data_IF_456012860953
#
_entry.id   IF_456012860953
#
_cell.length_a   1.000
_cell.length_b   1.000
_cell.length_c   1.000
_cell.angle_alpha   90.00
_cell.angle_beta   90.00
_cell.angle_gamma   90.00
#
_symmetry.space_group_name_H-M   'P 1'
#
loop_
_entity.id
_entity.type
_entity.pdbx_description
1 polymer ?
#
# COMPACT_ATOMS: atom_id res chain seq x y z
N UNK A 1 -39.09 8.96 41.28
CA UNK A 1 -40.17 7.73 41.50
C UNK A 1 -39.45 6.19 41.25
N UNK A 2 -38.92 5.32 42.28
CA UNK A 2 -38.40 4.06 42.19
C UNK A 2 -36.95 3.73 41.10
N UNK A 3 -36.06 3.71 41.53
CA UNK A 3 -35.09 3.03 42.10
C UNK A 3 -34.61 1.38 41.33
N UNK A 4 -34.27 1.18 41.98
CA UNK A 4 -33.69 -0.32 42.14
C UNK A 4 -33.49 -1.18 40.71
N UNK A 5 -32.04 -1.66 40.56
CA UNK A 5 -31.30 -2.41 41.59
C UNK A 5 -30.03 -2.77 40.70
N UNK A 6 -28.88 -2.98 41.42
CA UNK A 6 -28.04 -3.71 41.08
C UNK A 6 -28.22 -5.23 41.34
N UNK A 7 -27.35 -6.40 40.44
CA UNK A 7 -27.14 -7.33 40.77
C UNK A 7 -25.80 -7.95 40.21
N UNK A 8 -24.83 -7.94 41.20
CA UNK A 8 -23.61 -8.31 40.97
C UNK A 8 -23.17 -9.60 41.58
N UNK A 9 -22.11 -10.79 40.72
CA UNK A 9 -21.85 -11.76 41.64
C UNK A 9 -21.73 -12.01 40.34
N UNK A 10 -20.46 -12.85 39.64
CA UNK A 10 -19.14 -13.48 40.90
C UNK A 10 -18.37 -13.72 39.95
N UNK A 11 -16.82 -13.41 39.68
CA UNK A 11 -15.71 -13.88 40.96
C UNK A 11 -15.01 -15.52 39.75
N UNK A 12 -13.73 -14.96 40.03
CA UNK A 12 -12.46 -15.66 39.94
C UNK A 12 -11.87 -16.57 38.96
N UNK A 13 -10.95 -16.47 38.21
CA UNK A 13 -9.86 -17.14 38.32
C UNK A 13 -8.55 -16.21 37.75
N UNK A 14 -7.43 -15.77 39.04
CA UNK A 14 -6.55 -15.32 38.91
C UNK A 14 -5.17 -16.65 38.97
N UNK A 15 -4.33 -16.29 37.47
CA UNK A 15 -3.52 -17.50 37.50
C UNK A 15 -2.30 -15.86 37.55
N UNK A 16 -1.76 -15.51 38.77
CA UNK A 16 -0.38 -15.11 38.97
C UNK A 16 0.55 -16.39 38.21
N UNK A 17 1.02 -15.54 37.09
CA UNK A 17 3.15 -15.97 37.08
C UNK A 17 3.89 -15.10 37.49
N UNK A 18 4.61 -15.38 38.26
CA UNK A 18 5.86 -15.03 39.01
C UNK A 18 6.33 -14.20 38.22
N UNK A 19 7.10 -12.73 38.68
CA UNK A 19 8.04 -12.41 39.08
C UNK A 19 9.67 -13.41 39.45
N UNK A 20 10.66 -13.45 38.42
CA UNK A 20 11.65 -14.24 38.62
C UNK A 20 13.10 -13.32 38.15
N UNK A 21 14.04 -12.39 39.15
CA UNK A 21 15.09 -11.97 39.39
C UNK A 21 15.79 -12.36 39.01
N UNK A 22 16.77 -11.97 37.82
CA UNK A 22 18.31 -12.16 37.81
C UNK A 22 18.80 -10.93 37.50
N UNK A 23 19.03 -9.79 38.70
CA UNK A 23 20.27 -9.37 38.68
C UNK A 23 21.22 -9.70 39.29
N UNK A 24 22.26 -9.70 38.14
CA UNK A 24 24.19 -10.09 38.74
C UNK A 24 24.96 -8.73 37.56
N UNK A 25 25.32 -7.72 38.45
CA UNK A 25 27.07 -7.14 38.56
C UNK A 25 28.11 -8.19 37.88
N UNK A 26 28.34 -7.27 37.28
CA UNK A 26 29.81 -7.40 37.21
C UNK A 26 30.54 -5.83 36.83
N UNK A 27 30.69 -5.09 38.06
CA UNK A 27 31.63 -3.96 37.32
C UNK A 27 33.20 -4.73 37.54
N UNK A 28 34.68 -3.78 36.86
CA UNK A 28 35.23 -4.03 36.73
C UNK A 28 36.25 -2.62 36.20
N UNK A 29 36.51 -1.64 36.76
CA UNK A 29 37.61 -1.72 37.41
C UNK A 29 38.67 -0.84 36.57
N UNK A 30 39.11 0.41 37.30
CA UNK A 30 40.06 1.47 36.82
C UNK A 30 41.17 0.65 36.65
N UNK A 31 42.12 1.25 36.39
CA UNK A 31 43.50 0.79 36.24
C UNK A 31 44.53 2.33 35.51
N UNK A 32 45.17 2.55 37.03
CA UNK A 32 46.16 3.93 37.21
C UNK A 32 47.44 4.00 36.47
N UNK A 33 47.51 4.74 36.12
CA UNK A 33 48.72 5.35 36.32
C UNK A 33 49.90 5.17 35.77
N UNK A 34 51.11 5.52 34.71
CA UNK A 34 52.09 6.29 35.31
C UNK A 34 52.76 7.46 34.40
N UNK A 35 53.36 8.25 34.62
CA UNK A 35 53.91 9.26 34.18
C UNK A 35 55.65 9.05 33.85
N UNK A 36 55.96 9.21 33.15
CA UNK A 36 57.27 9.19 33.34
C UNK A 36 57.91 10.80 32.66
N UNK A 37 58.27 11.12 33.76
CA UNK A 37 59.09 12.61 32.83
C UNK A 37 60.46 12.14 32.54
N UNK A 38 61.10 12.78 31.47
CA UNK A 38 63.02 13.02 31.43
C UNK A 38 63.37 14.27 30.52
N UNK A 39 63.94 14.98 31.60
CA UNK A 39 64.20 16.02 31.37
C UNK A 39 65.49 15.94 30.01
N UNK A 40 65.38 17.87 29.65
CA UNK A 40 66.42 18.12 28.95
C UNK A 40 67.90 17.91 28.10
N UNK A 41 67.85 18.16 27.11
CA UNK A 41 69.12 18.92 26.70
C UNK A 41 68.85 19.97 25.90
N UNK A 42 69.40 21.23 26.13
CA UNK A 42 69.09 22.31 24.86
C UNK A 42 70.48 22.18 24.06
N UNK A 43 70.62 22.51 22.82
CA UNK A 43 71.90 22.71 22.02
C UNK A 43 71.45 23.34 20.90
N UNK A 44 71.70 25.10 20.87
CA UNK A 44 71.23 25.66 20.05
C UNK A 44 71.67 25.54 18.46
N UNK A 45 71.28 25.32 17.52
CA UNK A 45 71.83 26.21 16.00
C UNK A 45 70.59 26.67 15.03
N UNK A 46 71.13 28.33 15.27
CA UNK A 46 70.73 29.07 13.82
C UNK A 46 69.17 29.14 13.01
N UNK A 47 68.46 30.40 13.32
CA UNK A 47 67.74 30.54 12.34
C UNK A 47 68.29 30.80 11.02
N UNK A 48 67.24 30.36 10.11
CA UNK A 48 67.31 30.28 8.63
C UNK A 48 66.09 30.55 8.82
N UNK A 49 65.17 31.31 8.26
CA UNK A 49 64.25 31.86 8.14
C UNK A 49 63.89 31.45 6.90
N UNK A 50 63.25 30.26 6.46
CA UNK A 50 62.72 29.92 4.79
C UNK A 50 61.34 30.79 4.98
N UNK A 51 61.02 31.48 4.50
CA UNK A 51 59.53 32.12 4.27
C UNK A 51 59.16 31.17 2.50
N UNK A 52 58.44 30.08 3.04
CA UNK A 52 57.19 29.58 2.29
C UNK A 52 56.42 30.06 1.74
N UNK A 53 56.46 30.46 0.29
CA UNK A 53 54.99 31.01 0.29
C UNK A 53 53.82 29.98 0.76
N UNK A 54 52.88 30.31 1.35
CA UNK A 54 51.71 29.61 1.86
C UNK A 54 50.81 29.81 0.21
N UNK A 55 50.78 28.47 -0.63
CA UNK A 55 50.04 28.47 -1.33
C UNK A 55 48.44 28.76 -0.78
N UNK A 56 47.67 29.57 -0.97
CA UNK A 56 46.57 29.56 -0.93
C UNK A 56 45.76 28.62 -1.74
N UNK A 57 45.38 27.23 -1.11
CA UNK A 57 44.32 26.28 -1.73
C UNK A 57 42.92 26.75 -2.14
N UNK A 58 42.94 27.55 -2.74
CA UNK A 58 41.39 27.76 -3.25
C UNK A 58 40.71 26.52 -3.44
N UNK A 59 40.03 25.69 -2.32
CA UNK A 59 38.84 25.21 -2.20
C UNK A 59 37.66 25.54 -3.63
N UNK A 60 37.74 25.33 -4.58
CA UNK A 60 36.70 25.41 -5.19
C UNK A 60 35.64 24.65 -4.66
N UNK A 61 35.02 25.27 -3.75
CA UNK A 61 34.07 25.12 -2.83
C UNK A 61 32.12 24.31 -4.47
N UNK A 62 32.14 22.89 -5.06
CA UNK A 62 31.35 22.82 -5.52
C UNK A 62 29.81 23.42 -5.28
N UNK A 63 29.34 23.94 -6.22
CA UNK A 63 28.00 24.49 -6.00
C UNK A 63 26.97 23.49 -5.32
N UNK A 64 26.90 24.54 -4.20
CA UNK A 64 25.57 23.22 -3.49
C UNK A 64 24.37 22.92 -4.22
N UNK A 65 24.70 21.96 -4.94
CA UNK A 65 23.21 21.77 -5.31
C UNK A 65 21.55 21.87 -4.86
N UNK A 66 21.10 22.69 -5.03
CA UNK A 66 19.91 23.75 -4.73
C UNK A 66 19.14 21.79 -4.49
N UNK A 67 18.64 21.51 -3.60
CA UNK A 67 17.41 20.57 -3.42
C UNK A 67 16.42 21.01 -3.50
N UNK A 68 16.21 20.59 -4.77
CA UNK A 68 14.30 20.39 -5.16
C UNK A 68 13.24 20.06 -3.82
N UNK A 69 12.78 21.27 -3.23
CA UNK A 69 11.92 21.05 -2.29
C UNK A 69 10.15 21.26 -2.85
N UNK A 70 9.54 20.04 -3.19
CA UNK A 70 7.60 20.68 -3.68
C UNK A 70 7.21 21.45 -2.99
N UNK A 71 6.53 22.34 -3.67
CA UNK A 71 5.24 23.10 -2.47
C UNK A 71 3.85 22.02 -2.73
N UNK A 72 3.27 22.32 -2.08
CA UNK A 72 1.68 21.84 -2.19
C UNK A 72 0.81 22.59 -2.95
N UNK A 73 0.41 22.25 -3.97
CA UNK A 73 -0.55 22.87 -4.63
C UNK A 73 0.58 23.26 -6.09
N UNK A 74 1.34 22.94 -6.34
CA UNK A 74 2.27 23.29 -7.31
C UNK A 74 1.72 22.76 -8.27
N UNK A 75 2.41 23.27 -9.62
CA UNK A 75 1.31 22.75 -11.04
C UNK A 75 2.32 20.69 -11.27
N UNK A 76 1.75 20.26 -11.61
CA UNK A 76 2.21 18.92 -12.56
C UNK A 76 1.77 18.99 -13.80
N UNK A 77 1.63 17.90 -14.27
CA UNK A 77 1.14 17.22 -16.04
C UNK A 77 0.14 17.80 -15.76
N UNK A 78 -1.08 16.59 -15.71
CA UNK A 78 -2.62 16.88 -15.74
C UNK A 78 -3.35 17.77 -14.28
N UNK A 79 -2.14 17.27 -12.75
CA UNK A 79 -2.93 17.80 -11.89
C UNK A 79 -2.00 18.16 -10.93
N UNK A 80 -2.15 19.18 -10.11
CA UNK A 80 -1.29 19.87 -8.82
C UNK A 80 -0.74 18.84 -7.81
N UNK A 81 0.22 19.17 -7.15
CA UNK A 81 0.58 17.69 -6.43
C UNK A 81 0.36 18.11 -5.18
N UNK A 82 -0.51 17.35 -4.38
CA UNK A 82 -1.06 17.30 -3.36
C UNK A 82 -0.91 15.98 -2.47
N UNK A 83 0.19 16.31 -1.08
CA UNK A 83 0.55 15.05 -0.72
C UNK A 83 -0.35 14.25 0.18
N UNK A 84 -0.45 12.99 -0.04
CA UNK A 84 -1.94 12.14 0.61
C UNK A 84 -0.83 12.11 2.42
N UNK A 85 -1.70 12.79 3.46
CA UNK A 85 -1.50 12.52 4.55
C UNK A 85 -1.07 11.19 4.99
N UNK A 86 -0.30 11.06 5.72
CA UNK A 86 1.14 9.47 5.82
C UNK A 86 -0.27 8.85 6.76
N UNK A 87 -1.18 9.22 7.83
CA UNK A 87 -2.14 8.48 8.17
C UNK A 87 -3.07 7.68 7.51
N UNK A 88 -3.60 8.42 6.31
CA UNK A 88 -4.11 7.87 5.38
C UNK A 88 -3.94 6.80 4.03
N UNK A 89 -2.49 7.28 3.88
CA UNK A 89 -1.29 6.46 3.21
C UNK A 89 -0.86 4.74 4.28
N UNK A 90 -1.32 4.73 5.01
CA UNK A 90 -1.23 3.87 6.61
C UNK A 90 -2.57 2.84 6.54
N UNK A 91 -3.46 4.00 6.29
CA UNK A 91 -5.13 3.79 5.97
C UNK A 91 -5.37 2.72 4.50
N UNK A 92 -4.90 3.28 3.76
CA UNK A 92 -4.62 2.80 2.33
C UNK A 92 -4.17 1.53 2.38
N UNK A 93 -2.98 1.07 2.54
CA UNK A 93 -2.22 0.09 2.62
C UNK A 93 -3.02 -1.11 3.71
N UNK A 94 -3.46 -0.77 4.83
CA UNK A 94 -4.55 -1.36 5.43
C UNK A 94 -5.76 -2.19 5.02
N UNK A 95 -6.17 -1.16 4.47
CA UNK A 95 -8.02 -1.36 3.47
C UNK A 95 -7.29 -2.20 2.73
N UNK A 96 -5.87 -2.28 1.81
CA UNK A 96 -5.54 -3.20 0.96
C UNK A 96 -5.58 -4.61 1.18
N UNK A 97 -5.19 -5.00 2.27
CA UNK A 97 -4.53 -6.42 3.49
C UNK A 97 -3.23 -6.16 2.58
N UNK A 98 -1.93 -5.42 2.66
CA UNK A 98 -0.84 -5.72 2.03
C UNK A 98 -0.24 -6.82 2.26
N UNK A 99 0.26 -7.29 1.93
CA UNK A 99 1.42 -8.58 2.50
C UNK A 99 2.76 -8.38 1.80
N UNK A 100 3.74 -8.71 2.33
CA UNK A 100 5.57 -8.58 1.62
C UNK A 100 5.46 -9.30 0.40
N UNK A 101 4.55 -10.53 0.04
CA UNK A 101 4.40 -10.91 -0.96
C UNK A 101 3.88 -9.80 -2.65
N UNK A 102 3.14 -9.29 -1.89
CA UNK A 102 2.50 -7.63 -2.92
C UNK A 102 3.60 -7.27 -3.62
N UNK A 103 3.27 -6.91 -4.83
CA UNK A 103 3.99 -5.55 -5.79
C UNK A 103 3.04 -4.47 -5.85
N UNK A 104 3.61 -3.81 -5.20
CA UNK A 104 2.70 -2.05 -5.35
C UNK A 104 2.80 -1.45 -6.12
N UNK A 105 2.14 -0.76 -7.16
CA UNK A 105 2.26 0.59 -7.78
C UNK A 105 1.46 1.55 -7.32
N UNK A 106 2.47 2.56 -7.56
CA UNK A 106 1.75 4.41 -7.16
C UNK A 106 1.49 4.65 -8.51
N UNK A 107 0.30 5.31 -8.68
CA UNK A 107 0.12 6.09 -9.97
C UNK A 107 0.43 7.76 -9.72
N UNK A 108 1.48 8.15 -10.32
CA UNK A 108 1.39 9.68 -9.50
C UNK A 108 2.17 9.62 -8.38
N UNK A 109 3.59 8.91 -8.43
CA UNK A 109 3.97 8.76 -6.66
C UNK A 109 4.42 9.91 -5.89
N UNK A 110 4.19 11.18 -6.62
CA UNK A 110 4.54 12.37 -6.12
C UNK A 110 6.27 12.27 -5.40
N UNK A 111 6.16 12.63 -4.26
CA UNK A 111 7.65 12.58 -3.00
C UNK A 111 7.66 11.21 -2.52
N UNK A 112 7.15 10.10 -3.14
CA UNK A 112 7.12 8.74 -3.23
C UNK A 112 6.50 8.14 -2.07
N UNK A 113 5.71 8.64 -1.07
CA UNK A 113 5.54 8.37 0.56
C UNK A 113 4.48 6.95 0.81
N UNK A 114 4.04 7.00 -0.25
CA UNK A 114 3.03 5.49 -0.20
C UNK A 114 3.82 4.51 -0.87
N UNK A 115 4.46 4.77 -1.77
CA UNK A 115 5.72 3.96 -1.73
C UNK A 115 6.54 3.09 -1.06
N UNK A 116 7.13 3.88 -0.65
CA UNK A 116 8.22 4.10 0.57
C UNK A 116 7.51 3.58 2.14
N UNK A 117 6.13 3.93 2.17
CA UNK A 117 5.31 3.25 3.56
C UNK A 117 5.14 1.83 2.88
N UNK A 118 4.56 1.44 1.89
CA UNK A 118 4.50 -0.37 1.23
C UNK A 118 5.77 -0.75 1.58
N UNK A 119 7.16 -0.48 0.88
CA UNK A 119 8.79 -0.80 1.47
C UNK A 119 8.52 -0.74 2.72
N UNK A 120 8.43 -0.53 3.72
CA UNK A 120 8.56 -0.43 4.74
C UNK A 120 7.96 -1.57 5.43
N UNK A 121 6.57 -1.76 4.88
CA UNK A 121 6.01 -3.29 5.38
C UNK A 121 6.52 -4.20 4.72
N UNK A 122 7.34 -4.00 3.73
CA UNK A 122 8.31 -5.34 3.35
C UNK A 122 7.90 -5.59 1.87
N UNK A 123 7.30 -5.14 1.18
CA UNK A 123 6.77 -5.26 -0.04
C UNK A 123 7.91 -4.65 -1.70
N UNK A 124 7.51 -5.40 -2.43
CA UNK A 124 8.38 -4.51 -3.40
C UNK A 124 7.79 -3.31 -4.01
N UNK A 125 7.71 -2.23 -3.84
CA UNK A 125 6.76 -1.13 -4.73
C UNK A 125 7.20 -0.31 -5.59
N UNK A 126 6.51 0.39 -6.38
CA UNK A 126 6.70 1.29 -7.58
C UNK A 126 6.18 2.01 -7.81
N UNK A 127 6.90 3.21 -8.04
CA UNK A 127 6.17 4.65 -8.01
C UNK A 127 6.30 4.75 -9.70
N UNK A 128 5.55 5.17 -10.52
CA UNK A 128 5.40 5.84 -11.61
C UNK A 128 4.79 7.32 -11.51
N UNK A 129 5.69 8.33 -11.83
CA UNK A 129 5.67 10.06 -11.38
C UNK A 129 6.11 10.21 -12.52
N UNK A 130 5.40 11.73 -13.52
CA UNK A 130 5.81 12.37 -14.68
C UNK A 130 6.95 13.63 -14.75
N UNK A 131 7.37 13.68 -13.29
CA UNK A 131 8.44 14.99 -13.28
C UNK A 131 9.08 14.09 -12.51
N UNK A 132 10.78 14.91 -13.19
CA UNK A 132 11.62 14.44 -12.90
C UNK A 132 12.23 14.52 -11.48
N UNK A 133 11.75 16.00 -11.07
CA UNK A 133 12.38 15.86 -10.08
C UNK A 133 12.02 15.81 -9.07
N UNK A 134 10.88 15.17 -8.87
CA UNK A 134 9.96 14.52 -7.72
C UNK A 134 10.46 12.65 -7.84
N UNK A 135 10.49 12.65 -9.32
CA UNK A 135 11.39 11.45 -9.45
C UNK A 135 12.52 10.89 -8.66
N UNK A 136 13.15 12.09 -8.74
CA UNK A 136 15.17 12.58 -7.90
C UNK A 136 14.56 12.49 -6.53
N UNK A 137 13.05 13.30 -6.44
CA UNK A 137 13.45 13.56 -4.62
C UNK A 137 12.77 12.14 -4.00
N UNK A 138 11.81 11.43 -4.28
CA UNK A 138 11.71 10.18 -3.85
C UNK A 138 12.31 9.08 -3.68
N UNK A 139 13.35 8.68 -4.69
CA UNK A 139 15.15 7.80 -4.98
C UNK A 139 15.52 8.57 -3.67
N UNK A 140 15.69 9.93 -3.08
CA UNK A 140 16.95 10.13 -2.05
C UNK A 140 15.67 10.15 -0.79
N UNK A 141 14.35 10.12 -0.75
CA UNK A 141 13.31 9.53 0.25
C UNK A 141 13.43 8.29 0.81
N UNK A 142 13.77 7.49 -0.79
CA UNK A 142 13.28 6.01 -0.24
C UNK A 142 15.08 5.69 0.45
N UNK A 143 16.43 6.28 -0.10
CA UNK A 143 17.93 5.95 0.03
C UNK A 143 17.61 6.29 1.39
N UNK A 144 17.22 7.64 2.05
CA UNK A 144 17.06 7.83 4.00
C UNK A 144 16.19 6.88 4.32
N UNK A 145 15.34 6.54 3.94
CA UNK A 145 14.32 5.36 5.17
C UNK A 145 15.21 4.07 4.52
N UNK A 146 15.73 3.72 4.01
CA UNK A 146 16.52 2.63 4.12
C UNK A 146 16.12 1.41 3.23
N UNK A 147 15.03 1.60 2.60
CA UNK A 147 14.14 0.95 1.98
C UNK A 147 14.32 0.73 0.28
N UNK A 148 15.73 1.39 -0.39
CA UNK A 148 15.87 1.87 -1.93
C UNK A 148 15.81 0.27 -2.68
N UNK A 149 15.99 -0.64 -1.51
CA UNK A 149 16.22 -1.91 -2.16
C UNK A 149 14.46 -2.51 -2.59
N UNK A 150 13.89 -2.03 -2.00
CA UNK A 150 12.30 -2.70 -2.48
C UNK A 150 11.19 -1.27 -2.72
N UNK A 151 11.82 0.24 -3.12
CA UNK A 151 11.08 1.18 -3.20
C UNK A 151 11.52 1.90 -4.21
N UNK A 152 11.27 1.28 -5.53
CA UNK A 152 11.67 2.02 -6.62
C UNK A 152 10.76 3.31 -7.25
N UNK A 153 11.74 3.69 -8.09
CA UNK A 153 10.45 4.86 -9.21
C UNK A 153 11.06 5.19 -10.80
N UNK A 154 9.71 5.40 -11.35
CA UNK A 154 10.42 5.75 -12.66
C UNK A 154 9.57 7.19 -13.30
N UNK A 155 10.35 7.72 -14.33
CA UNK A 155 9.92 8.94 -14.81
C UNK A 155 9.34 8.44 -16.07
N UNK A 156 7.46 8.27 -15.60
CA UNK A 156 6.68 7.84 -17.12
C UNK A 156 5.18 8.36 -17.18
N UNK A 157 4.97 8.12 -17.86
CA UNK A 157 3.16 8.54 -18.07
C UNK A 157 2.43 7.66 -17.69
N UNK A 158 1.85 7.47 -16.48
CA UNK A 158 0.84 6.91 -16.42
C UNK A 158 -0.03 6.03 -17.16
N UNK A 159 -0.41 6.78 -18.62
CA UNK A 159 -1.33 5.82 -19.19
C UNK A 159 -0.67 5.51 -20.69
N UNK A 160 0.74 5.17 -20.22
CA UNK A 160 1.58 4.44 -21.36
C UNK A 160 2.51 3.21 -20.58
N UNK A 161 2.12 3.07 -19.34
CA UNK A 161 3.07 2.61 -18.74
C UNK A 161 2.46 1.41 -18.13
N UNK A 162 2.80 -0.38 -18.15
CA UNK A 162 2.37 -1.27 -18.25
C UNK A 162 2.39 -1.37 -16.37
N UNK A 163 1.33 -1.45 -16.02
CA UNK A 163 1.19 -1.87 -14.10
C UNK A 163 0.71 -2.98 -14.04
N UNK A 164 0.38 -3.91 -15.11
CA UNK A 164 -0.82 -5.23 -15.13
C UNK A 164 -0.31 -6.11 -14.12
N UNK A 165 1.05 -5.90 -14.34
CA UNK A 165 1.81 -7.43 -12.57
C UNK A 165 1.61 -6.49 -11.42
N UNK A 166 0.95 -5.58 -11.12
CA UNK A 166 0.75 -5.15 -9.72
C UNK A 166 -0.74 -5.82 -9.03
N UNK A 167 -0.43 -6.27 -7.49
CA UNK A 167 -1.27 -6.92 -7.11
C UNK A 167 -2.17 -5.70 -6.29
N UNK A 168 -1.77 -4.60 -6.45
CA UNK A 168 -2.36 -3.53 -5.29
C UNK A 168 -1.72 -2.20 -6.66
N UNK A 169 -2.57 -1.12 -6.60
CA UNK A 169 -2.29 0.04 -7.03
C UNK A 169 -3.07 0.98 -6.15
N UNK A 170 -2.05 2.23 -6.31
CA UNK A 170 -2.85 3.28 -5.46
C UNK A 170 -2.82 4.15 -6.12
N UNK A 171 -3.65 5.08 -5.55
CA UNK A 171 -3.86 5.97 -6.44
C UNK A 171 -4.57 7.68 -5.79
N UNK A 172 -3.86 8.75 -5.93
CA UNK A 172 -4.24 10.23 -6.07
C UNK A 172 -4.42 11.23 -6.92
N UNK A 173 -5.74 10.64 -7.78
CA UNK A 173 -5.18 11.36 -9.32
C UNK A 173 -7.03 11.91 -9.39
N UNK A 174 -7.51 12.94 -10.40
CA UNK A 174 -9.01 13.71 -10.36
C UNK A 174 -9.44 12.64 -10.73
N UNK A 175 -10.55 12.68 -11.03
CA UNK A 175 -11.81 12.00 -10.89
C UNK A 175 -11.43 11.39 -12.75
N UNK A 176 -11.22 12.18 -13.81
CA UNK A 176 -11.74 12.25 -15.10
C UNK A 176 -10.12 10.99 -15.66
N UNK A 177 -9.15 11.22 -15.10
CA UNK A 177 -7.64 10.57 -14.64
C UNK A 177 -8.30 9.10 -14.06
N UNK A 178 -8.99 9.01 -12.87
CA UNK A 178 -9.35 7.71 -12.62
C UNK A 178 -10.55 7.08 -13.84
N UNK A 179 -10.93 7.56 -14.33
CA UNK A 179 -12.06 7.40 -15.39
C UNK A 179 -11.08 7.05 -16.55
N UNK A 180 -10.40 7.58 -16.88
CA UNK A 180 -9.34 7.31 -18.08
C UNK A 180 -8.38 5.80 -18.21
N UNK A 181 -8.10 5.94 -16.68
CA UNK A 181 -7.29 4.37 -16.18
C UNK A 181 -8.07 3.47 -16.13
N UNK A 182 -9.68 3.54 -15.30
CA UNK A 182 -10.04 2.25 -15.59
C UNK A 182 -10.24 1.28 -16.22
N UNK A 183 -10.44 1.28 -17.73
CA UNK A 183 -10.50 0.17 -18.45
C UNK A 183 -9.35 -0.65 -18.60
N UNK A 184 -8.06 0.11 -18.07
CA UNK A 184 -6.78 -0.84 -18.53
C UNK A 184 -6.79 -1.49 -16.94
N UNK A 185 -7.05 -1.06 -15.86
CA UNK A 185 -7.95 -1.43 -14.63
C UNK A 185 -8.26 -2.41 -14.28
N UNK A 186 -9.80 -2.42 -15.31
CA UNK A 186 -10.32 -3.80 -15.60
C UNK A 186 -9.89 -4.88 -16.32
N UNK A 187 -8.75 -3.99 -16.61
CA UNK A 187 -8.05 -5.79 -17.59
C UNK A 187 -6.81 -6.42 -16.68
N UNK A 188 -6.70 -6.19 -15.76
CA UNK A 188 -5.81 -7.02 -14.42
C UNK A 188 -6.09 -7.76 -13.89
N UNK A 189 -5.15 -8.55 -13.49
CA UNK A 189 -5.98 -10.06 -12.47
C UNK A 189 -6.96 -9.59 -11.75
N UNK A 190 -7.71 -10.76 -11.84
CA UNK A 190 -8.83 -10.63 -10.93
C UNK A 190 -8.40 -10.93 -9.49
N UNK A 191 -8.65 -10.05 -8.68
CA UNK A 191 -8.34 -10.21 -7.44
C UNK A 191 -7.03 -8.90 -6.62
N UNK A 192 -6.85 -7.97 -7.87
CA UNK A 192 -6.09 -6.86 -7.49
C UNK A 192 -6.73 -5.73 -7.26
N UNK A 193 -6.20 -5.03 -5.92
CA UNK A 193 -7.04 -4.13 -5.03
C UNK A 193 -6.20 -2.78 -5.39
N UNK A 194 -7.23 -1.76 -5.88
CA UNK A 194 -7.16 -0.80 -6.18
C UNK A 194 -7.75 0.31 -4.97
N UNK A 195 -6.54 1.11 -4.75
CA UNK A 195 -7.33 1.63 -3.24
C UNK A 195 -6.79 3.35 -4.08
N UNK A 196 -7.69 4.74 -3.65
CA UNK A 196 -7.95 5.71 -4.20
C UNK A 196 -8.06 6.41 -2.84
N UNK A 197 -7.09 7.80 -2.86
CA UNK A 197 -7.46 8.88 -2.19
C UNK A 197 -8.73 9.93 -2.47
N UNK A 198 -9.63 9.74 -2.31
CA UNK A 198 -10.94 10.68 -2.02
C UNK A 198 -11.41 10.87 -3.21
N UNK A 199 -10.99 10.26 -4.07
CA UNK A 199 -11.25 10.01 -5.86
C UNK A 199 -12.09 8.88 -5.96
N UNK A 200 -13.37 8.81 -7.07
CA UNK A 200 -13.93 7.76 -7.33
C UNK A 200 -13.82 7.41 -8.67
N UNK A 201 -14.14 6.50 -9.39
CA UNK A 201 -13.97 5.70 -10.78
C UNK A 201 -14.85 5.77 -11.27
N UNK A 202 -15.77 7.03 -11.41
CA UNK A 202 -16.56 6.86 -12.63
C UNK A 202 -18.17 6.37 -11.60
N UNK A 203 -19.28 5.80 -12.13
CA UNK A 203 -19.71 4.97 -12.00
C UNK A 203 -19.37 3.73 -11.28
N UNK A 204 -18.40 3.07 -11.02
CA UNK A 204 -17.86 2.04 -10.69
C UNK A 204 -17.82 2.31 -8.72
N UNK A 205 -18.95 1.76 -8.43
CA UNK A 205 -18.67 1.47 -6.78
C UNK A 205 -18.02 1.28 -5.81
N UNK A 206 -16.82 1.44 -5.05
CA UNK A 206 -15.94 1.18 -4.05
C UNK A 206 -16.60 0.12 -3.42
N UNK A 207 -15.62 -1.02 -3.62
CA UNK A 207 -16.25 -2.01 -2.76
C UNK A 207 -16.18 -1.52 -0.70
N UNK A 208 -15.14 -1.09 -0.64
CA UNK A 208 -14.83 -0.23 1.02
C UNK A 208 -14.78 1.19 0.79
N UNK A 209 -15.36 2.07 1.90
CA UNK A 209 -15.08 3.05 2.16
C UNK A 209 -14.60 3.40 3.74
N UNK A 210 -13.52 4.22 3.62
CA UNK A 210 -13.16 4.56 5.13
C UNK A 210 -12.69 5.73 4.65
N UNK A 211 -13.29 6.67 6.09
CA UNK A 211 -12.71 7.95 6.37
C UNK A 211 -12.12 8.03 7.75
N UNK A 212 -10.81 8.67 7.95
CA UNK A 212 -10.07 9.51 8.80
C UNK A 212 -10.49 10.36 9.72
N UNK A 213 -10.59 10.02 10.53
CA UNK A 213 -11.07 10.80 11.49
C UNK A 213 -9.63 11.84 11.88
N UNK A 214 -10.25 13.67 12.43
CA UNK A 214 -8.91 14.06 12.97
C UNK A 214 -8.47 14.94 11.93
N UNK A 215 -8.41 14.47 10.59
CA UNK A 215 -7.95 14.87 8.86
C UNK A 215 -9.10 16.01 8.19
N UNK A 216 -8.00 17.19 7.65
CA UNK A 216 -8.58 18.20 7.12
C UNK A 216 -9.38 18.40 5.89
N UNK A 217 -8.51 17.55 5.30
CA UNK A 217 -8.84 17.34 3.55
C UNK A 217 -8.20 16.46 3.27
N UNK A 218 -9.04 15.89 2.25
CA UNK A 218 -8.82 14.42 1.32
C UNK A 218 -8.09 13.08 2.61
N UNK A 219 -9.30 12.85 3.33
CA UNK A 219 -9.26 11.37 4.20
C UNK A 219 -10.04 10.56 4.11
N UNK A 220 -10.87 10.18 2.77
CA UNK A 220 -11.29 9.08 2.66
C UNK A 220 -10.40 8.28 1.55
N UNK A 221 -10.21 6.88 1.53
CA UNK A 221 -9.81 5.72 1.37
C UNK A 221 -10.93 5.25 0.58
N UNK A 222 -10.77 4.66 -0.63
CA UNK A 222 -11.74 4.02 -1.61
C UNK A 222 -11.32 2.78 -2.16
N UNK A 223 -11.69 1.72 -2.19
CA UNK A 223 -11.25 0.67 -2.55
C UNK A 223 -12.04 -0.21 -3.34
N UNK A 224 -11.15 -0.84 -4.50
CA UNK A 224 -11.99 -1.97 -5.17
C UNK A 224 -11.18 -3.12 -5.26
N UNK A 225 -11.75 -4.13 -6.25
CA UNK A 225 -11.07 -5.03 -6.11
C UNK A 225 -11.47 -5.70 -7.58
N UNK A 226 -10.68 -5.86 -8.56
CA UNK A 226 -10.97 -5.90 -9.69
C UNK A 226 -11.44 -7.65 -10.38
N UNK A 227 -12.54 -7.58 -10.14
CA UNK A 227 -13.31 -8.66 -10.58
C UNK A 227 -12.98 -9.91 -11.95
N UNK A 228 -13.19 -10.63 -11.28
CA UNK A 228 -13.39 -11.69 -12.68
C UNK A 228 -14.04 -11.54 -13.58
N UNK A 229 -14.33 -12.19 -15.16
CA UNK A 229 -15.20 -11.83 -15.90
C UNK A 229 -16.06 -12.75 -16.37
N UNK A 230 -17.35 -12.76 -15.86
CA UNK A 230 -18.13 -13.83 -15.62
C UNK A 230 -19.09 -13.46 -16.85
N UNK A 231 -19.37 -12.37 -17.07
CA UNK A 231 -20.54 -12.04 -18.33
C UNK A 231 -20.38 -13.56 -19.38
N UNK A 232 -21.81 -13.69 -19.84
CA UNK A 232 -22.00 -14.97 -20.89
C UNK A 232 -22.57 -15.48 -20.39
N UNK A 233 -22.73 -16.86 -21.15
CA UNK A 233 -23.68 -18.03 -21.20
C UNK A 233 -23.00 -19.34 -20.12
N UNK A 234 -23.21 -19.96 -19.34
CA UNK A 234 -22.91 -20.99 -18.27
C UNK A 234 -23.52 -21.96 -18.22
N UNK A 235 -23.16 -23.59 -17.82
CA UNK A 235 -24.34 -24.44 -17.82
C UNK A 235 -23.56 -24.95 -16.36
N UNK A 236 -24.79 -24.38 -15.61
CA UNK A 236 -24.57 -25.30 -14.09
C UNK A 236 -25.19 -26.26 -13.70
N UNK A 237 -24.40 -27.58 -13.83
CA UNK A 237 -25.12 -28.49 -14.24
C UNK A 237 -25.43 -28.79 -15.44
N UNK A 238 -27.01 -29.38 -15.74
CA UNK A 238 -27.31 -29.20 -16.88
C UNK A 238 -28.70 -27.98 -17.10
N UNK A 239 -28.28 -27.05 -16.52
CA UNK A 239 -29.49 -26.14 -16.72
C UNK A 239 -28.76 -24.34 -16.77
N UNK A 240 -29.09 -23.76 -18.12
CA UNK A 240 -28.29 -22.79 -18.04
C UNK A 240 -28.26 -21.72 -17.27
N UNK A 241 -27.29 -20.84 -17.07
CA UNK A 241 -27.26 -19.84 -16.28
C UNK A 241 -26.17 -18.65 -16.77
N UNK A 242 -27.26 -17.73 -17.25
CA UNK A 242 -26.76 -16.42 -18.40
C UNK A 242 -26.59 -15.49 -16.93
N UNK A 243 -25.32 -14.80 -17.51
CA UNK A 243 -25.01 -13.81 -16.43
C UNK A 243 -24.54 -12.53 -17.58
N UNK A 244 -25.18 -11.45 -16.88
CA UNK A 244 -24.72 -10.11 -17.34
C UNK A 244 -23.80 -9.19 -16.23
N UNK A 245 -23.07 -8.68 -16.88
CA UNK A 245 -21.86 -7.77 -15.79
C UNK A 245 -22.00 -6.59 -16.23
N UNK A 246 -22.02 -6.11 -15.10
CA UNK A 246 -21.30 -4.64 -14.80
C UNK A 246 -20.43 -3.97 -13.60
N UNK A 247 -19.22 -3.82 -13.95
CA UNK A 247 -17.85 -3.93 -12.94
C UNK A 247 -18.30 -5.51 -11.79
N UNK A 248 -18.70 -4.94 -10.55
CA UNK A 248 -18.37 -6.20 -9.48
C UNK A 248 -19.74 -6.73 -9.68
N UNK A 249 -20.88 -6.16 -10.13
CA UNK A 249 -22.44 -6.41 -9.77
C UNK A 249 -22.82 -7.65 -11.29
N UNK A 250 -23.32 -8.78 -10.87
CA UNK A 250 -23.89 -9.36 -11.72
C UNK A 250 -25.38 -9.77 -11.56
N UNK A 251 -26.16 -9.34 -13.10
CA UNK A 251 -27.38 -9.69 -12.87
C UNK A 251 -28.05 -11.48 -14.27
N UNK A 252 -28.54 -11.83 -14.10
CA UNK A 252 -29.04 -12.61 -15.22
C UNK A 252 -30.14 -13.79 -14.66
N UNK A 253 -30.04 -14.85 -15.23
CA UNK A 253 -31.29 -16.22 -15.02
C UNK A 253 -30.56 -17.39 -14.84
N UNK A 254 -30.60 -18.03 -13.77
CA UNK A 254 -30.27 -19.96 -13.63
C UNK A 254 -31.46 -20.20 -14.57
N UNK A 255 -31.52 -21.16 -15.62
CA UNK A 255 -32.58 -22.04 -16.28
C UNK A 255 -33.76 -20.72 -16.69
N UNK A 256 -34.84 -20.25 -16.06
CA UNK A 256 -36.26 -18.67 -15.98
C UNK A 256 -36.04 -18.04 -14.86
N UNK A 257 -34.89 -18.70 -13.76
CA UNK A 257 -35.43 -18.31 -12.72
C UNK A 257 -34.61 -16.82 -12.20
N UNK A 258 -34.63 -15.77 -12.31
CA UNK A 258 -33.70 -14.03 -12.17
C UNK A 258 -32.70 -15.06 -10.97
N UNK A 259 -31.87 -14.56 -11.07
CA UNK A 259 -30.54 -14.06 -10.06
C UNK A 259 -30.87 -12.87 -9.37
N UNK A 260 -30.17 -13.29 -8.01
CA UNK A 260 -30.70 -11.83 -6.90
C UNK A 260 -29.31 -11.95 -5.86
N UNK A 261 -28.86 -10.51 -5.65
CA UNK A 261 -27.61 -10.08 -4.91
C UNK A 261 -26.06 -10.82 -5.82
N UNK A 262 -26.41 -10.50 -6.96
CA UNK A 262 -25.05 -11.18 -7.58
C UNK A 262 -23.97 -10.28 -7.73
N UNK A 263 -22.68 -10.90 -7.58
CA UNK A 263 -21.75 -10.23 -7.05
C UNK A 263 -20.30 -11.00 -7.21
N UNK A 264 -19.53 -10.46 -8.02
CA UNK A 264 -17.98 -10.79 -8.09
C UNK A 264 -17.30 -9.91 -7.03
N UNK A 265 -16.35 -10.44 -6.40
CA UNK A 265 -15.23 -10.08 -5.77
C UNK A 265 -13.76 -10.70 -6.64
N UNK A 266 -12.64 -10.37 -6.46
CA UNK A 266 -11.62 -10.92 -7.49
C UNK A 266 -12.26 -12.02 -8.16
N UNK A 267 -12.09 -13.42 -7.76
CA UNK A 267 -12.20 -14.67 -8.21
C UNK A 267 -13.78 -15.26 -8.03
N UNK A 268 -13.98 -14.53 -6.51
CA UNK A 268 -15.31 -14.85 -6.09
C UNK A 268 -16.69 -14.55 -6.69
N UNK A 269 -17.58 -15.57 -7.17
CA UNK A 269 -18.66 -15.18 -7.51
C UNK A 269 -19.91 -15.30 -6.27
N UNK A 270 -20.94 -14.70 -6.01
CA UNK A 270 -21.53 -15.06 -5.09
C UNK A 270 -23.22 -14.63 -6.08
N UNK A 271 -24.08 -15.56 -5.96
CA UNK A 271 -25.78 -14.88 -6.31
C UNK A 271 -26.70 -15.71 -5.41
N UNK A 272 -27.78 -15.51 -5.62
CA UNK A 272 -28.62 -16.44 -4.92
C UNK A 272 -30.40 -16.58 -6.15
N UNK A 273 -31.03 -17.91 -5.78
CA UNK A 273 -31.99 -18.17 -7.06
C UNK A 273 -32.76 -18.85 -6.07
N UNK A 274 -33.83 -18.39 -5.93
CA UNK A 274 -34.86 -18.98 -5.07
C UNK A 274 -34.60 -19.45 -3.62
N UNK A 275 -33.82 -18.32 -3.02
CA UNK A 275 -33.77 -18.28 -1.63
C UNK A 275 -32.26 -19.42 -1.26
N UNK A 276 -31.76 -20.01 -2.39
CA UNK A 276 -30.52 -21.05 -2.72
C UNK A 276 -29.16 -19.95 -2.56
N UNK A 277 -28.60 -19.74 -1.61
CA UNK A 277 -27.04 -19.26 -1.75
C UNK A 277 -26.19 -19.60 -2.52
N UNK A 278 -25.81 -19.34 -3.53
CA UNK A 278 -24.42 -19.51 -4.70
C UNK A 278 -23.34 -19.20 -3.99
N UNK A 279 -22.00 -20.08 -3.70
CA UNK A 279 -20.61 -19.39 -3.88
C UNK A 279 -19.76 -20.01 -4.66
N UNK A 280 -18.87 -18.63 -4.77
CA UNK A 280 -18.43 -19.93 -6.23
C UNK A 280 -16.78 -18.95 -6.48
N UNK A 281 -15.62 -19.92 -7.20
CA UNK A 281 -14.37 -19.48 -7.25
C UNK A 281 -14.32 -19.41 -9.21
N UNK A 282 -13.97 -18.41 -9.76
CA UNK A 282 -13.99 -18.60 -11.17
C UNK A 282 -12.58 -18.87 -11.47
N UNK A 283 -12.50 -20.04 -12.19
CA UNK A 283 -10.96 -20.48 -12.74
C UNK A 283 -11.08 -20.67 -14.22
N UNK A 284 -10.46 -19.65 -14.94
CA UNK A 284 -10.66 -19.79 -16.53
C UNK A 284 -12.09 -20.05 -17.09
N UNK A 285 -12.40 -21.38 -17.66
CA UNK A 285 -13.72 -21.19 -17.83
C UNK A 285 -14.64 -21.87 -17.34
N UNK A 286 -14.51 -22.14 -15.87
CA UNK A 286 -14.83 -22.85 -14.88
C UNK A 286 -15.63 -21.98 -13.66
N UNK A 287 -16.65 -21.96 -13.38
CA UNK A 287 -17.00 -21.59 -11.79
C UNK A 287 -17.28 -23.08 -11.13
N UNK A 288 -16.69 -23.05 -9.88
CA UNK A 288 -16.66 -24.49 -9.14
C UNK A 288 -16.92 -23.62 -7.58
N UNK A 289 -18.03 -24.33 -6.86
CA UNK A 289 -18.13 -23.57 -4.94
C UNK A 289 -19.56 -24.83 -4.88
N UNK A 290 -20.28 -23.86 -3.67
CA UNK A 290 -21.12 -24.57 -2.41
C UNK A 290 -22.68 -23.87 -3.39
N UNK A 291 -23.69 -24.37 -2.30
CA UNK A 291 -24.55 -23.91 -2.48
C UNK A 291 -25.17 -24.08 -1.00
N UNK A 292 -26.21 -23.33 -0.35
CA UNK A 292 -26.90 -23.32 0.89
C UNK A 292 -27.87 -24.24 1.00
N UNK A 293 -28.19 -24.99 -0.03
CA UNK A 293 -29.25 -26.30 -0.01
C UNK A 293 -29.19 -27.08 0.43
N UNK A 294 -27.50 -27.71 -0.36
CA UNK A 294 -26.98 -28.53 0.00
C UNK A 294 -24.91 -28.39 0.05
N UNK A 295 -24.67 -28.42 1.19
CA UNK A 295 -22.88 -27.77 1.25
C UNK A 295 -22.46 -28.81 1.10
N UNK A 296 -22.77 -30.13 1.15
CA UNK A 296 -21.68 -31.35 1.45
C UNK A 296 -21.46 -31.68 -0.22
N UNK A 297 -22.55 -30.87 -1.26
CA UNK A 297 -22.65 -31.17 -2.85
C UNK A 297 -22.13 -29.92 -3.68
N UNK A 298 -20.72 -30.14 -3.66
CA UNK A 298 -20.66 -28.87 -4.31
C UNK A 298 -21.21 -28.59 -5.99
N UNK A 299 -21.64 -27.35 -6.58
CA UNK A 299 -21.44 -27.31 -8.25
C UNK A 299 -20.54 -26.63 -8.79
N UNK A 300 -20.79 -27.03 -9.98
CA UNK A 300 -19.59 -26.75 -10.72
C UNK A 300 -20.46 -25.82 -12.24
N UNK A 301 -20.05 -24.83 -12.60
CA UNK A 301 -20.91 -24.06 -13.97
C UNK A 301 -19.47 -23.88 -15.30
N UNK A 302 -19.83 -24.41 -16.54
CA UNK A 302 -18.82 -24.31 -17.33
C UNK A 302 -19.35 -23.24 -18.20
N UNK A 303 -18.64 -22.36 -19.03
CA UNK A 303 -18.70 -21.55 -19.88
C UNK A 303 -19.43 -22.37 -21.02
N UNK A 304 -20.31 -22.03 -21.63
CA UNK A 304 -21.15 -22.69 -23.02
C UNK A 304 -20.37 -21.90 -24.42
#
# INVERSE_FOLDING_TARGET
MLLCEIDSQESRNIHKISCGEWCSWRRFAFFHRRSALIVAAALGAALVAGISPAAAQTETQAPAVETYVPESGQAGKDVVWVPTPDTLVERMLDMAEVTPQDYLVDLGSGDGRTVIAAAKRGLRAHGIEYNPDMVALSQRNAAAAGVADRATFEEADIFETDFSKAQVLTLFLLPELNERLMPQILEMEPGTRVVSNSFRMGDWEPDRTEQIEGCSQWCTALMWTVPAKVEGNWLLGEQPLQLTQKYQMISGTLGTTPIENGRVRGREVSFSVDGVHYVGTVAGTAISGTASSDSARGWVATKS
#
